data_IF_337391075582
#
_entry.id   IF_337391075582
#
_cell.length_a   1.000
_cell.length_b   1.000
_cell.length_c   1.000
_cell.angle_alpha   90.00
_cell.angle_beta   90.00
_cell.angle_gamma   90.00
#
_symmetry.space_group_name_H-M   'P 1'
#
loop_
_entity.id
_entity.type
_entity.pdbx_description
1 polymer ?
#
# COMPACT_ATOMS: atom_id res chain seq x y z
N UNK A 1 -76.88 -16.81 -23.21
CA UNK A 1 -76.11 -18.10 -23.16
C UNK A 1 -74.62 -17.59 -23.76
N UNK A 2 -73.68 -18.58 -22.96
CA UNK A 2 -72.50 -18.59 -22.87
C UNK A 2 -71.62 -16.73 -23.29
N UNK A 3 -70.77 -17.08 -21.93
CA UNK A 3 -69.64 -15.86 -21.61
C UNK A 3 -68.42 -16.15 -22.17
N UNK A 4 -67.42 -15.43 -22.78
CA UNK A 4 -65.95 -15.70 -22.81
C UNK A 4 -65.22 -14.47 -22.25
N UNK A 5 -64.64 -14.82 -21.38
CA UNK A 5 -63.47 -14.14 -20.57
C UNK A 5 -62.05 -14.67 -21.54
N UNK A 6 -61.61 -13.32 -22.02
CA UNK A 6 -59.87 -13.03 -22.01
C UNK A 6 -59.05 -12.06 -21.37
N UNK A 7 -58.76 -12.23 -19.94
CA UNK A 7 -57.41 -12.44 -19.56
C UNK A 7 -56.59 -11.19 -19.58
N UNK A 8 -56.03 -10.75 -17.90
CA UNK A 8 -55.68 -10.12 -17.78
C UNK A 8 -53.84 -9.93 -18.22
N UNK A 9 -53.08 -8.88 -19.11
CA UNK A 9 -51.81 -9.66 -17.81
C UNK A 9 -51.87 -8.03 -17.86
N UNK A 10 -51.42 -7.68 -16.42
CA UNK A 10 -50.63 -6.47 -15.96
C UNK A 10 -48.80 -6.78 -15.89
N UNK A 11 -48.82 -6.01 -17.26
CA UNK A 11 -46.96 -5.73 -17.10
C UNK A 11 -46.53 -5.14 -16.26
N UNK A 12 -46.16 -5.59 -15.10
CA UNK A 12 -45.54 -5.65 -13.97
C UNK A 12 -44.19 -5.48 -14.65
N UNK A 13 -43.57 -4.08 -14.61
CA UNK A 13 -42.02 -4.36 -15.15
C UNK A 13 -41.04 -4.19 -13.59
N UNK A 14 -40.73 -5.32 -13.73
CA UNK A 14 -40.07 -5.74 -12.76
C UNK A 14 -38.72 -4.96 -12.44
N UNK A 15 -38.36 -3.60 -12.54
CA UNK A 15 -37.37 -3.26 -12.27
C UNK A 15 -36.31 -4.24 -11.53
N UNK A 16 -35.67 -5.30 -12.21
CA UNK A 16 -34.56 -5.89 -11.97
C UNK A 16 -33.45 -5.02 -10.86
N UNK A 17 -33.52 -5.40 -9.78
CA UNK A 17 -32.24 -4.38 -9.30
C UNK A 17 -30.65 -4.84 -9.79
N UNK A 18 -30.13 -3.60 -10.64
CA UNK A 18 -28.73 -3.36 -11.40
C UNK A 18 -28.34 -3.94 -9.96
N UNK A 19 -27.44 -5.51 -10.73
CA UNK A 19 -26.83 -6.19 -9.73
C UNK A 19 -25.17 -5.22 -10.12
N UNK A 20 -24.76 -4.79 -8.88
CA UNK A 20 -23.64 -4.17 -9.23
C UNK A 20 -22.08 -5.44 -9.36
N UNK A 21 -22.09 -5.93 -9.91
CA UNK A 21 -21.31 -7.12 -10.18
C UNK A 21 -19.84 -6.74 -10.59
N UNK A 22 -19.43 -6.23 -9.18
CA UNK A 22 -17.86 -6.58 -9.03
C UNK A 22 -16.66 -6.57 -9.77
N UNK A 23 -16.95 -5.40 -10.61
CA UNK A 23 -15.28 -4.68 -11.50
C UNK A 23 -15.43 -3.51 -10.81
N UNK A 24 -16.01 -2.89 -9.64
CA UNK A 24 -15.66 -2.03 -8.77
C UNK A 24 -14.05 -2.09 -8.24
N UNK A 25 -13.99 -3.26 -7.31
CA UNK A 25 -13.24 -3.60 -6.60
C UNK A 25 -11.91 -3.76 -7.28
N UNK A 26 -11.82 -4.19 -7.91
CA UNK A 26 -10.37 -4.46 -9.03
C UNK A 26 -9.93 -2.41 -9.68
N UNK A 27 -10.95 -2.02 -10.35
CA UNK A 27 -10.76 -0.60 -10.65
C UNK A 27 -10.24 0.57 -9.35
N UNK A 28 -11.09 0.26 -8.31
CA UNK A 28 -11.11 1.22 -6.92
C UNK A 28 -9.42 0.86 -6.50
N UNK A 29 -9.09 -0.26 -6.24
CA UNK A 29 -7.73 -1.36 -6.06
C UNK A 29 -6.42 -0.19 -6.46
N UNK A 30 -7.08 -0.69 -8.02
CA UNK A 30 -5.63 0.21 -8.72
C UNK A 30 -5.52 1.50 -8.96
N UNK A 31 -6.57 2.21 -8.85
CA UNK A 31 -6.74 3.64 -8.74
C UNK A 31 -6.05 4.26 -7.88
N UNK A 32 -6.84 3.92 -6.53
CA UNK A 32 -5.83 3.85 -5.00
C UNK A 32 -4.61 3.83 -5.10
N UNK A 33 -4.02 2.61 -5.80
CA UNK A 33 -2.30 2.64 -5.92
C UNK A 33 -1.82 2.83 -6.99
N UNK A 34 -2.56 3.52 -7.84
CA UNK A 34 -1.70 4.77 -8.94
C UNK A 34 -1.65 5.96 -8.07
N UNK A 35 -2.32 6.54 -7.05
CA UNK A 35 -2.21 7.70 -6.45
C UNK A 35 -1.55 7.48 -5.40
N UNK A 36 -1.14 6.70 -4.64
CA UNK A 36 -0.29 6.05 -3.71
C UNK A 36 1.36 6.50 -4.59
N UNK A 37 1.28 5.56 -5.78
CA UNK A 37 2.53 5.50 -6.12
C UNK A 37 2.98 6.73 -6.83
N UNK A 38 2.40 7.82 -7.04
CA UNK A 38 2.44 9.23 -6.96
C UNK A 38 3.14 10.02 -6.35
N UNK A 39 2.65 9.57 -5.05
CA UNK A 39 3.35 10.36 -3.70
C UNK A 39 1.80 10.97 -3.53
N UNK A 40 0.44 10.82 -4.04
CA UNK A 40 -0.80 11.46 -3.67
C UNK A 40 -1.44 10.59 -2.78
N UNK A 41 -0.66 10.34 -1.44
CA UNK A 41 -1.65 9.79 -0.55
C UNK A 41 -2.88 10.01 0.26
N UNK A 42 -2.77 11.46 -0.04
CA UNK A 42 -4.53 11.71 0.77
C UNK A 42 -5.06 12.05 0.24
N UNK A 43 -5.43 11.88 -1.46
CA UNK A 43 -6.01 11.86 -3.00
C UNK A 43 -6.40 10.46 -2.55
N UNK A 44 -6.04 9.33 -2.53
CA UNK A 44 -5.94 7.76 -2.60
C UNK A 44 -7.05 7.72 -1.55
N UNK A 45 -6.40 8.39 -0.15
CA UNK A 45 -7.75 8.02 0.89
C UNK A 45 -9.28 8.52 0.36
N UNK A 46 -9.30 9.84 0.02
CA UNK A 46 -10.42 10.40 -0.38
C UNK A 46 -11.09 9.56 -1.66
N UNK A 47 -10.95 9.24 -2.61
CA UNK A 47 -10.59 8.40 -4.02
C UNK A 47 -11.51 7.06 -3.00
N UNK A 48 -10.83 6.45 -2.26
CA UNK A 48 -11.22 5.19 -1.38
C UNK A 48 -12.83 5.05 -0.98
N UNK A 49 -12.58 6.52 -0.24
CA UNK A 49 -13.74 6.78 0.72
C UNK A 49 -14.99 6.82 0.09
N UNK A 50 -14.74 8.16 -1.20
CA UNK A 50 -15.63 8.43 -2.28
C UNK A 50 -16.43 6.54 -2.91
N UNK A 51 -15.39 6.45 -3.68
CA UNK A 51 -15.41 5.00 -4.66
C UNK A 51 -16.21 3.39 -3.79
N UNK A 52 -15.75 3.19 -2.29
CA UNK A 52 -16.32 2.47 -1.26
C UNK A 52 -17.69 3.06 -0.91
N UNK A 53 -18.23 3.89 -0.54
CA UNK A 53 -18.87 4.51 0.13
C UNK A 53 -18.61 3.93 1.81
N UNK A 54 -17.65 3.81 2.00
CA UNK A 54 -16.87 3.59 3.21
C UNK A 54 -17.11 5.25 4.16
N UNK A 55 -17.70 5.04 5.30
CA UNK A 55 -17.92 6.30 6.33
C UNK A 55 -16.41 6.89 7.04
N UNK A 56 -15.68 5.67 7.14
CA UNK A 56 -13.81 6.28 7.47
C UNK A 56 -13.01 5.20 6.49
N UNK A 57 -11.49 5.61 6.89
CA UNK A 57 -10.94 5.06 5.67
C UNK A 57 -10.48 3.57 6.85
N UNK A 58 -10.39 2.62 6.23
CA UNK A 58 -9.97 0.89 7.13
C UNK A 58 -8.34 1.50 7.46
N UNK A 59 -8.37 0.78 8.45
CA UNK A 59 -7.48 0.90 9.72
C UNK A 59 -5.83 0.89 8.91
N UNK A 60 -5.62 0.18 8.34
CA UNK A 60 -4.62 -0.66 7.04
C UNK A 60 -4.23 0.81 6.25
N UNK A 61 -5.35 1.22 5.83
CA UNK A 61 -4.97 2.54 4.85
C UNK A 61 -4.05 3.75 5.74
N UNK A 62 -4.89 3.95 6.89
CA UNK A 62 -4.89 4.84 8.08
C UNK A 62 -3.01 4.55 8.52
N UNK A 63 -3.11 3.47 8.47
CA UNK A 63 -1.67 3.01 8.75
C UNK A 63 -0.15 2.94 7.95
N UNK A 64 -0.80 3.07 6.55
CA UNK A 64 0.11 3.17 5.68
C UNK A 64 -0.30 4.83 4.96
N UNK A 65 -1.12 5.77 5.87
CA UNK A 65 -0.87 7.18 5.43
C UNK A 65 0.57 6.77 6.37
N UNK A 66 0.09 7.18 7.86
CA UNK A 66 1.29 7.10 9.21
C UNK A 66 2.92 6.83 8.77
N UNK A 67 2.89 5.71 7.83
CA UNK A 67 4.01 5.21 7.31
C UNK A 67 4.96 5.97 6.48
N UNK A 68 4.16 6.81 5.94
CA UNK A 68 4.56 7.87 4.50
C UNK A 68 5.27 9.09 5.35
N UNK A 69 4.36 9.54 6.26
CA UNK A 69 4.57 10.49 7.45
C UNK A 69 6.17 10.64 7.90
N UNK A 70 6.32 11.94 7.97
CA UNK A 70 7.98 11.92 8.66
C UNK A 70 7.81 11.49 9.99
N UNK A 71 6.80 11.48 10.46
CA UNK A 71 6.88 10.86 11.90
C UNK A 71 7.32 9.20 12.20
N UNK A 72 7.08 9.06 11.06
CA UNK A 72 7.64 7.55 10.92
C UNK A 72 9.06 7.03 10.69
N UNK A 73 9.53 8.40 10.65
CA UNK A 73 11.44 8.27 10.37
C UNK A 73 11.95 8.46 11.59
N UNK A 74 11.18 7.88 13.03
CA UNK A 74 11.92 7.44 14.65
C UNK A 74 12.46 6.39 14.56
N UNK A 75 13.94 6.56 15.02
CA UNK A 75 14.40 5.48 15.85
C UNK A 75 13.76 4.01 16.22
N UNK A 76 13.99 2.43 15.28
CA UNK A 76 13.55 1.69 16.02
C UNK A 76 11.90 1.15 14.93
N UNK A 77 11.66 2.18 14.10
CA UNK A 77 10.69 2.04 13.65
C UNK A 77 10.08 1.46 12.72
N UNK A 78 11.27 0.91 11.85
CA UNK A 78 11.59 0.77 10.53
C UNK A 78 10.72 -0.34 10.08
N UNK A 79 10.45 -1.40 11.20
CA UNK A 79 9.65 -2.77 11.09
C UNK A 79 8.40 -2.60 11.38
N UNK A 80 8.10 -2.18 12.13
CA UNK A 80 6.05 -1.75 12.27
C UNK A 80 6.13 -0.81 10.68
N UNK A 81 6.78 0.39 10.56
CA UNK A 81 6.40 1.08 9.04
C UNK A 81 6.77 0.19 7.80
N UNK A 82 7.41 -1.08 8.03
CA UNK A 82 7.55 -1.84 6.56
C UNK A 82 6.59 -2.40 6.84
N UNK A 83 6.23 -3.02 7.63
CA UNK A 83 4.89 -3.96 7.77
C UNK A 83 3.77 -3.25 7.89
N UNK A 84 3.44 -1.39 8.10
CA UNK A 84 2.03 -0.90 7.17
C UNK A 84 2.49 -0.56 5.75
N UNK A 85 3.20 -0.60 5.57
CA UNK A 85 3.55 -0.47 4.05
C UNK A 85 3.35 -1.96 3.48
N UNK A 86 3.95 -2.80 3.60
CA UNK A 86 3.11 -3.69 3.12
C UNK A 86 2.39 -4.71 2.95
N UNK A 87 1.73 -4.60 4.54
CA UNK A 87 0.31 -4.47 4.32
C UNK A 87 -0.59 -4.14 3.16
N UNK A 88 -0.25 -2.18 3.13
CA UNK A 88 -1.70 -1.43 2.42
C UNK A 88 -1.01 -2.08 1.13
N UNK A 89 0.16 -2.13 0.59
CA UNK A 89 -0.03 -3.15 -0.53
C UNK A 89 -1.00 -4.32 -0.77
N UNK A 90 -0.41 -5.16 -0.17
CA UNK A 90 -1.61 -6.53 -0.21
C UNK A 90 -2.80 -6.27 -0.39
N UNK A 91 -3.31 -5.43 0.53
CA UNK A 91 -4.96 -4.74 0.54
C UNK A 91 -5.38 -4.70 -0.51
N UNK A 92 -4.34 -3.72 -1.47
CA UNK A 92 -3.94 -3.12 -2.87
C UNK A 92 -4.17 -4.45 -4.03
N UNK A 93 -4.03 -4.97 -3.37
CA UNK A 93 -3.58 -6.76 -4.60
C UNK A 93 -2.05 -6.48 -5.09
N UNK A 94 -1.50 -5.80 -4.45
CA UNK A 94 0.41 -6.41 -4.52
C UNK A 94 0.63 -7.54 -4.08
N UNK A 95 1.41 -8.05 -4.36
CA UNK A 95 2.75 -9.28 -3.89
C UNK A 95 4.33 -8.44 -3.25
N UNK A 96 3.93 -7.64 -2.07
CA UNK A 96 4.76 -6.54 -1.23
C UNK A 96 6.29 -8.03 -0.99
N UNK A 97 7.20 -7.93 -0.91
CA UNK A 97 8.29 -8.28 -0.35
C UNK A 97 9.23 -7.41 1.01
N UNK A 98 9.39 -8.32 2.28
CA UNK A 98 10.30 -7.32 3.01
C UNK A 98 11.54 -7.67 2.96
N UNK A 99 12.33 -6.90 2.84
CA UNK A 99 13.98 -6.76 2.83
C UNK A 99 14.60 -6.65 4.01
N UNK A 100 15.32 -7.02 4.84
CA UNK A 100 16.05 -6.94 5.85
C UNK A 100 17.63 -6.39 5.05
N UNK A 101 18.07 -5.47 5.36
CA UNK A 101 19.29 -4.74 4.90
C UNK A 101 20.05 -4.94 6.37
N UNK A 102 21.39 -5.39 6.41
CA UNK A 102 22.70 -5.28 7.03
C UNK A 102 24.19 -4.99 6.62
N UNK A 103 24.82 -4.84 7.35
CA UNK A 103 26.19 -4.49 7.26
C UNK A 103 26.95 -5.54 7.62
N UNK A 104 27.83 -6.29 7.10
CA UNK A 104 29.18 -6.93 7.47
C UNK A 104 30.13 -6.25 8.35
N UNK A 105 30.32 -5.17 8.82
CA UNK A 105 31.22 -4.22 9.69
C UNK A 105 30.39 -3.38 10.00
N UNK A 106 30.74 -2.74 11.61
CA UNK A 106 29.65 -1.75 12.16
C UNK A 106 28.44 -1.94 12.32
N UNK A 107 28.11 -0.93 13.41
CA UNK A 107 26.43 -1.55 14.27
C UNK A 107 25.31 -0.17 13.57
N UNK A 108 25.61 0.35 12.36
CA UNK A 108 25.22 2.09 11.84
C UNK A 108 25.20 1.73 10.49
N UNK A 109 23.97 1.58 10.02
CA UNK A 109 23.81 2.34 8.36
C UNK A 109 23.07 3.37 8.64
N UNK A 110 23.44 4.55 7.80
CA UNK A 110 23.15 5.78 7.20
C UNK A 110 22.44 5.80 6.39
N UNK A 111 21.36 6.73 5.87
CA UNK A 111 20.43 7.20 4.91
C UNK A 111 20.38 8.26 4.15
N UNK A 112 21.25 9.19 3.05
CA UNK A 112 21.40 10.45 3.28
C UNK A 112 21.48 11.35 4.24
N UNK A 113 23.21 10.84 4.60
CA UNK A 113 23.63 11.56 5.87
C UNK A 113 22.66 11.77 7.43
N UNK A 114 21.33 11.03 7.09
CA UNK A 114 20.77 10.26 8.54
C UNK A 114 21.05 9.54 8.81
N UNK A 115 21.05 9.51 10.00
CA UNK A 115 21.94 8.22 11.31
C UNK A 115 20.24 7.88 11.78
N UNK A 116 19.96 6.85 10.29
CA UNK A 116 18.68 5.82 10.56
C UNK A 116 18.66 4.53 10.10
N UNK A 117 19.09 3.93 10.68
CA UNK A 117 19.55 2.09 10.40
C UNK A 117 19.84 1.90 12.86
N UNK A 118 19.04 1.17 12.57
CA UNK A 118 18.83 0.16 13.55
C UNK A 118 19.84 0.52 15.48
N UNK A 119 19.10 -0.21 16.33
CA UNK A 119 20.01 -0.22 17.33
C UNK A 119 20.31 -2.31 17.49
N UNK A 120 19.97 -2.49 16.50
CA UNK A 120 20.86 -4.02 16.11
C UNK A 120 20.76 -4.26 14.80
N UNK A 121 22.04 -3.48 14.44
CA UNK A 121 22.18 -3.45 13.05
C UNK A 121 21.87 -4.25 12.08
N UNK A 122 20.71 -4.05 11.59
CA UNK A 122 19.56 -4.26 10.33
C UNK A 122 18.52 -2.93 10.08
N UNK A 123 17.97 -2.72 9.07
CA UNK A 123 17.24 -1.97 8.68
C UNK A 123 15.91 -2.86 8.19
N UNK A 124 14.57 -2.61 7.59
CA UNK A 124 13.80 -2.85 7.02
C UNK A 124 12.90 -2.40 6.01
N UNK A 125 12.70 -2.59 4.36
CA UNK A 125 12.41 -1.75 4.09
C UNK A 125 11.33 -2.67 2.95
N UNK A 126 10.19 -2.53 2.14
CA UNK A 126 9.06 -2.77 1.57
C UNK A 126 9.86 -2.78 -0.20
N UNK A 127 9.84 -4.43 -0.64
CA UNK A 127 10.06 -4.15 -1.90
C UNK A 127 8.73 -4.73 -2.75
N UNK A 128 8.64 -3.76 -3.83
CA UNK A 128 6.78 -3.82 -4.14
C UNK A 128 6.99 -3.47 -6.06
N UNK A 129 7.40 -4.75 -7.22
CA UNK A 129 6.73 -4.09 -8.68
C UNK A 129 8.79 -3.23 -8.91
N UNK A 130 9.56 -3.92 -8.20
CA UNK A 130 11.04 -3.56 -8.63
C UNK A 130 11.54 -2.07 -7.99
N UNK A 131 10.55 -1.76 -6.87
CA UNK A 131 10.87 -0.11 -6.46
C UNK A 131 10.82 -0.78 -4.50
N UNK A 132 11.55 0.07 -3.85
CA UNK A 132 11.68 0.17 -2.78
C UNK A 132 11.06 1.39 -1.88
N UNK A 133 10.20 0.88 -1.24
CA UNK A 133 9.49 2.06 -0.29
C UNK A 133 10.38 1.72 1.33
N UNK A 134 9.68 2.73 2.16
CA UNK A 134 10.13 3.50 3.31
C UNK A 134 9.83 4.37 4.01
N UNK A 135 9.89 4.91 5.32
CA UNK A 135 9.36 6.07 5.53
C UNK A 135 10.75 7.04 4.55
N UNK A 136 11.58 7.35 4.55
CA UNK A 136 12.45 7.61 3.68
C UNK A 136 12.55 7.91 2.04
N UNK A 137 12.11 7.05 1.52
CA UNK A 137 11.39 7.41 0.48
C UNK A 137 10.18 7.20 0.21
N UNK A 138 9.36 7.43 0.91
CA UNK A 138 7.58 7.97 0.75
C UNK A 138 7.10 6.85 -0.18
N UNK A 139 6.01 7.42 -0.53
CA UNK A 139 5.01 6.15 -1.23
C UNK A 139 5.34 6.33 -2.80
N UNK A 140 6.11 6.99 -3.21
CA UNK A 140 7.11 7.00 -4.69
C UNK A 140 7.78 5.93 -4.79
N UNK A 141 8.50 5.73 -3.49
CA UNK A 141 9.39 4.96 -3.53
C UNK A 141 10.47 5.18 -4.03
N UNK A 142 11.89 4.50 -4.79
CA UNK A 142 12.76 4.52 -5.31
C UNK A 142 13.13 3.26 -6.14
N UNK A 143 14.46 2.96 -7.36
CA UNK A 143 14.78 1.44 -7.70
C UNK A 143 15.68 1.06 -6.33
N UNK A 144 16.48 0.08 -6.66
CA UNK A 144 17.13 -0.37 -5.47
C UNK A 144 18.74 0.10 -5.45
N UNK A 145 18.92 0.07 -7.26
CA UNK A 145 20.34 1.00 -6.79
C UNK A 145 20.38 2.00 -6.29
N UNK A 146 19.53 3.05 -6.73
CA UNK A 146 18.88 4.33 -6.30
C UNK A 146 19.22 4.54 -4.73
N UNK A 147 18.42 3.50 -4.03
CA UNK A 147 18.58 3.20 -2.35
C UNK A 147 19.37 2.76 -2.00
N UNK A 148 20.56 2.09 -2.66
CA UNK A 148 21.91 1.46 -2.32
C UNK A 148 23.03 2.46 -2.46
N UNK A 149 22.47 3.07 -3.65
CA UNK A 149 23.63 4.68 -3.77
C UNK A 149 23.18 5.51 -2.18
N UNK A 150 22.09 5.60 -1.99
CA UNK A 150 22.10 6.68 -1.06
C UNK A 150 21.98 5.77 0.67
N UNK A 151 22.48 4.72 0.63
CA UNK A 151 23.04 4.20 2.12
C UNK A 151 24.76 4.56 2.14
N UNK A 152 24.70 4.60 3.24
CA UNK A 152 26.37 4.51 3.97
C UNK A 152 27.04 3.29 4.84
N UNK A 153 27.54 3.02 5.41
CA UNK A 153 27.56 1.77 5.91
C UNK A 153 29.16 1.25 5.56
N UNK A 154 29.51 0.03 6.73
CA UNK A 154 30.95 -0.16 7.06
C UNK A 154 31.24 -1.67 6.26
N UNK A 155 31.92 -1.80 5.50
CA UNK A 155 32.22 -3.03 5.17
C UNK A 155 31.30 -3.30 3.65
N UNK A 156 30.24 -4.41 4.04
CA UNK A 156 29.40 -4.54 2.77
C UNK A 156 28.23 -4.97 2.90
N UNK A 157 27.17 -4.13 2.26
CA UNK A 157 25.69 -4.24 2.25
C UNK A 157 25.45 -5.80 2.05
N UNK A 158 24.70 -6.29 2.53
CA UNK A 158 23.73 -7.33 2.76
C UNK A 158 22.17 -7.35 2.65
N UNK A 159 21.47 -8.02 1.98
CA UNK A 159 20.25 -8.09 2.12
C UNK A 159 19.58 -9.47 2.50
N UNK A 160 18.19 -9.71 2.59
CA UNK A 160 17.49 -10.65 2.72
C UNK A 160 16.11 -10.48 2.61
N UNK A 161 15.64 -11.37 1.68
CA UNK A 161 14.17 -10.66 1.31
C UNK A 161 13.09 -12.27 1.52
N UNK A 162 12.10 -11.62 2.46
CA UNK A 162 11.36 -12.31 3.44
C UNK A 162 9.93 -12.11 2.33
N UNK A 163 9.22 -12.82 1.92
CA UNK A 163 7.98 -13.07 1.43
C UNK A 163 7.03 -12.40 2.66
#
# INVERSE_FOLDING_TARGET
MVWILRSLMCAVLLLAPIQRADASGDTVRTHTLVLILRGEVAAAGDYYLLATGAPQLPKWFTALQRAFDTASRAPNACQSTANAIAEGFRQLGQSPQLIRISSTAGDMLSWRGRQLVSDNNFHVAVRNDGRIFDAFTGAVGMTWAEYQAAMTYLGTLQYTVHP
#
